data_IF_780781365170
#
_entry.id   IF_780781365170
#
_cell.length_a   1.000
_cell.length_b   1.000
_cell.length_c   1.000
_cell.angle_alpha   90.00
_cell.angle_beta   90.00
_cell.angle_gamma   90.00
#
_symmetry.space_group_name_H-M   'P 1'
#
loop_
_entity.id
_entity.type
_entity.pdbx_description
1 polymer ?
#
# COMPACT_ATOMS: atom_id res chain seq x y z
N UNK A 1 53.52 28.32 -15.39
CA UNK A 1 52.76 29.40 -14.79
C UNK A 1 51.30 28.66 -15.28
N UNK A 2 51.10 27.80 -14.43
CA UNK A 2 49.89 26.22 -14.75
C UNK A 2 48.51 27.09 -14.39
N UNK A 3 47.78 27.30 -15.17
CA UNK A 3 46.60 28.12 -15.17
C UNK A 3 45.71 26.52 -14.05
N UNK A 4 45.09 26.78 -13.57
CA UNK A 4 44.21 25.64 -12.44
C UNK A 4 42.95 26.97 -12.60
N UNK A 5 41.59 25.98 -13.53
CA UNK A 5 40.06 26.16 -13.76
C UNK A 5 39.43 26.08 -12.05
N UNK A 6 39.27 26.94 -11.22
CA UNK A 6 37.98 27.09 -10.18
C UNK A 6 36.87 27.06 -10.73
N UNK A 7 36.16 25.64 -10.37
CA UNK A 7 35.26 25.28 -10.97
C UNK A 7 34.24 25.81 -9.97
N UNK A 8 32.83 27.05 -10.22
CA UNK A 8 32.19 27.91 -8.96
C UNK A 8 31.15 27.06 -8.73
N UNK A 9 31.13 26.95 -7.72
CA UNK A 9 30.08 26.21 -6.29
C UNK A 9 28.53 26.87 -7.00
N UNK A 10 28.09 27.39 -7.65
CA UNK A 10 26.57 28.10 -8.19
C UNK A 10 25.45 27.27 -8.47
N UNK A 11 25.67 25.84 -8.47
CA UNK A 11 24.79 24.95 -9.03
C UNK A 11 24.17 24.47 -8.04
N UNK A 12 24.61 24.39 -6.48
CA UNK A 12 23.76 23.73 -5.48
C UNK A 12 22.13 24.91 -4.80
N UNK A 13 21.76 25.27 -5.66
CA UNK A 13 20.34 26.11 -5.57
C UNK A 13 18.91 25.76 -5.82
N UNK A 14 18.98 24.94 -7.05
CA UNK A 14 17.67 25.45 -8.20
C UNK A 14 17.01 24.55 -8.13
N UNK A 15 16.95 23.39 -7.38
CA UNK A 15 16.20 22.24 -7.13
C UNK A 15 14.93 22.10 -6.42
N UNK A 16 14.79 22.97 -5.68
CA UNK A 16 13.70 23.06 -4.84
C UNK A 16 12.12 23.79 -4.96
N UNK A 17 12.21 24.76 -5.89
CA UNK A 17 10.85 25.88 -6.07
C UNK A 17 10.21 25.43 -7.10
N UNK A 18 9.72 24.10 -8.04
CA UNK A 18 9.65 24.22 -9.30
C UNK A 18 8.55 23.26 -9.40
N UNK A 19 7.71 22.63 -8.43
CA UNK A 19 7.02 21.83 -8.12
C UNK A 19 5.25 21.99 -7.69
N UNK A 20 5.11 23.33 -7.13
CA UNK A 20 4.60 23.65 -6.40
C UNK A 20 2.98 24.71 -6.92
N UNK A 21 2.80 24.74 -8.32
CA UNK A 21 2.02 25.31 -9.06
C UNK A 21 1.39 24.69 -10.23
N UNK A 22 0.92 23.35 -10.11
CA UNK A 22 -0.12 23.22 -11.19
C UNK A 22 -0.64 22.04 -10.09
N UNK A 23 -2.02 21.82 -9.08
CA UNK A 23 -2.44 21.33 -9.13
C UNK A 23 -3.85 21.27 -9.72
N UNK A 24 -3.93 19.52 -10.71
CA UNK A 24 -5.30 19.38 -10.88
C UNK A 24 -5.66 18.11 -9.92
N UNK A 25 -6.72 18.40 -9.40
CA UNK A 25 -7.45 17.33 -8.34
C UNK A 25 -7.17 16.22 -8.13
N UNK A 26 -6.54 16.18 -6.97
CA UNK A 26 -5.76 15.29 -6.64
C UNK A 26 -6.50 14.03 -5.65
N UNK A 27 -6.32 12.26 -5.53
CA UNK A 27 -6.99 11.72 -4.53
C UNK A 27 -6.00 10.41 -4.57
N UNK A 28 -6.69 9.85 -3.34
CA UNK A 28 -5.89 8.68 -2.34
C UNK A 28 -6.31 7.27 -2.90
N UNK A 29 -5.47 6.14 -2.19
CA UNK A 29 -5.44 4.69 -1.77
C UNK A 29 -6.23 3.69 -2.40
N UNK A 30 -7.40 3.41 -2.25
CA UNK A 30 -7.77 2.27 -2.47
C UNK A 30 -7.80 1.06 -1.22
N UNK A 31 -8.36 -0.36 -1.54
CA UNK A 31 -7.70 -1.08 -0.89
C UNK A 31 -6.65 -1.55 -0.72
N UNK A 32 -5.50 -0.79 -1.00
CA UNK A 32 -3.77 -1.41 -1.20
C UNK A 32 -3.73 -0.71 0.06
N UNK A 33 -2.62 -1.79 0.96
CA UNK A 33 -1.84 -1.81 1.93
C UNK A 33 -0.33 -1.46 1.87
N UNK A 34 -0.07 -0.17 2.28
CA UNK A 34 1.13 0.67 2.24
C UNK A 34 2.22 0.32 3.25
N UNK A 35 1.42 -0.43 4.36
CA UNK A 35 2.01 -0.88 5.88
C UNK A 35 2.47 -1.92 5.93
N UNK A 36 3.95 -1.91 5.14
CA UNK A 36 4.78 -3.38 4.93
C UNK A 36 6.02 -3.24 5.33
N UNK A 37 6.49 -2.16 6.26
CA UNK A 37 7.57 -1.87 6.56
C UNK A 37 7.33 -0.70 7.77
N UNK A 38 7.95 -1.02 8.70
CA UNK A 38 8.01 0.05 10.06
C UNK A 38 8.94 0.90 9.86
N UNK A 39 10.12 0.72 8.84
CA UNK A 39 11.48 1.94 9.19
C UNK A 39 10.79 2.75 7.92
N UNK A 40 10.22 2.28 6.20
CA UNK A 40 9.08 2.90 5.89
C UNK A 40 8.26 3.79 6.62
N UNK A 41 7.25 3.52 6.99
CA UNK A 41 6.42 4.24 7.72
C UNK A 41 6.98 5.03 8.27
N UNK A 42 7.82 5.48 9.13
CA UNK A 42 8.51 6.23 9.65
C UNK A 42 8.92 7.21 9.00
N UNK A 43 9.19 7.33 7.92
CA UNK A 43 9.41 8.16 7.05
C UNK A 43 8.02 8.80 5.91
N UNK A 44 7.18 8.12 5.78
CA UNK A 44 5.97 8.70 5.13
C UNK A 44 6.73 7.60 3.72
N UNK A 45 7.04 6.23 4.01
CA UNK A 45 7.27 5.80 2.91
C UNK A 45 8.67 6.25 1.67
N UNK A 46 9.04 7.66 1.99
CA UNK A 46 9.81 8.07 1.60
C UNK A 46 11.12 7.22 1.09
N UNK A 47 11.73 7.01 -0.03
CA UNK A 47 12.93 6.58 -0.42
C UNK A 47 12.85 5.32 -0.34
N UNK A 48 12.08 4.76 -0.43
CA UNK A 48 11.72 2.88 -0.19
C UNK A 48 11.84 1.94 -1.23
N UNK A 49 12.41 2.19 -2.62
CA UNK A 49 12.66 2.29 -3.44
C UNK A 49 14.02 2.05 -3.62
N UNK A 50 14.83 3.25 -2.56
CA UNK A 50 16.14 3.07 -2.93
C UNK A 50 16.72 3.21 -2.26
N UNK A 51 16.12 2.65 -0.45
CA UNK A 51 17.02 2.34 0.84
C UNK A 51 17.08 1.06 0.83
N UNK A 52 18.02 0.43 2.17
CA UNK A 52 18.65 -1.02 2.33
C UNK A 52 17.95 -1.54 3.28
N UNK A 53 16.62 -1.40 3.83
CA UNK A 53 15.99 -2.24 4.94
C UNK A 53 15.41 -3.12 3.84
N UNK A 54 15.68 -4.69 4.94
CA UNK A 54 15.36 -5.50 4.62
C UNK A 54 13.56 -5.71 3.70
N UNK A 55 12.80 -4.99 3.98
CA UNK A 55 11.34 -4.96 3.96
C UNK A 55 11.16 -4.07 2.87
N UNK A 56 12.18 -3.21 2.12
CA UNK A 56 12.06 -2.31 1.10
C UNK A 56 12.25 -3.23 -0.17
N UNK A 57 12.27 -4.41 -0.14
CA UNK A 57 12.07 -5.27 -0.89
C UNK A 57 10.91 -5.92 -1.53
N UNK A 58 10.06 -5.64 -0.68
CA UNK A 58 8.44 -5.03 -0.92
C UNK A 58 8.23 -4.34 -2.16
N UNK A 59 8.76 -3.16 -2.29
CA UNK A 59 9.03 -2.24 -2.74
C UNK A 59 10.25 -2.31 -4.68
N UNK A 60 10.96 -2.91 -4.04
CA UNK A 60 12.03 -3.23 -4.99
C UNK A 60 13.01 -4.82 -4.13
N UNK A 61 13.11 -5.63 -5.56
CA UNK A 61 13.52 -6.67 -4.84
C UNK A 61 15.26 -6.44 -5.33
N UNK A 62 15.84 -5.61 -5.85
CA UNK A 62 17.08 -4.88 -5.82
C UNK A 62 17.71 -4.55 -5.18
N UNK A 63 17.02 -3.69 -3.73
CA UNK A 63 17.63 -3.64 -2.09
C UNK A 63 17.91 -5.06 -1.55
N UNK A 64 17.77 -6.30 -2.11
CA UNK A 64 18.44 -7.11 -1.32
C UNK A 64 19.86 -7.62 -1.79
N UNK A 65 20.38 -6.93 -2.65
CA UNK A 65 22.09 -6.96 -2.79
C UNK A 65 22.68 -6.24 -2.01
N UNK A 66 22.06 -5.71 -1.21
CA UNK A 66 23.06 -4.92 0.07
C UNK A 66 22.60 -5.49 1.08
N UNK A 67 22.21 -7.01 1.40
CA UNK A 67 22.31 -7.81 2.25
C UNK A 67 23.79 -8.56 2.07
N UNK A 68 24.28 -8.07 3.61
CA UNK A 68 25.41 -9.03 3.54
C UNK A 68 25.80 -10.02 4.71
N UNK A 69 24.54 -10.83 5.03
CA UNK A 69 24.71 -11.96 6.10
C UNK A 69 23.48 -12.07 5.58
N UNK A 70 23.13 -13.55 6.61
CA UNK A 70 21.39 -14.14 6.77
C UNK A 70 20.94 -13.08 8.11
N UNK A 71 19.13 -12.53 7.07
CA UNK A 71 18.57 -11.75 7.96
C UNK A 71 17.25 -12.09 7.60
N UNK A 72 16.68 -11.63 9.01
CA UNK A 72 14.60 -12.09 8.85
C UNK A 72 14.56 -10.73 9.78
N UNK A 73 13.44 -10.21 9.05
CA UNK A 73 12.66 -9.47 9.43
C UNK A 73 11.36 -9.36 9.92
N UNK A 74 10.39 -9.21 10.85
CA UNK A 74 8.90 -9.00 11.03
C UNK A 74 8.80 -7.78 11.74
N UNK A 75 7.69 -7.81 10.42
CA UNK A 75 6.69 -6.18 10.98
C UNK A 75 5.38 -6.23 11.17
N UNK A 76 5.01 -5.46 12.37
CA UNK A 76 3.57 -5.75 12.96
C UNK A 76 2.78 -4.11 12.36
N UNK A 77 1.81 -4.08 12.29
CA UNK A 77 1.17 -2.81 11.72
C UNK A 77 0.06 -3.35 12.26
N UNK A 78 -0.40 -2.13 13.49
CA UNK A 78 -1.80 -1.85 13.89
C UNK A 78 -2.39 -0.84 12.95
N UNK A 79 -3.38 -0.70 12.53
CA UNK A 79 -4.41 0.12 12.05
C UNK A 79 -5.77 0.58 12.49
N UNK A 80 -6.11 2.08 12.84
CA UNK A 80 -6.77 2.36 13.37
C UNK A 80 -7.51 3.63 12.57
N UNK A 81 -8.61 2.85 11.79
CA UNK A 81 -9.40 3.95 11.38
C UNK A 81 -10.58 4.39 11.55
N UNK A 82 -10.71 5.28 11.75
CA UNK A 82 -11.82 6.99 12.03
C UNK A 82 -12.20 6.99 11.08
N UNK A 83 -13.51 6.36 9.90
CA UNK A 83 -14.09 6.69 8.96
C UNK A 83 -15.36 7.22 8.84
N UNK A 84 -15.84 7.90 8.74
CA UNK A 84 -17.06 8.50 8.83
C UNK A 84 -17.94 8.62 7.86
N UNK A 85 -19.38 8.24 7.79
CA UNK A 85 -19.96 8.96 6.51
C UNK A 85 -21.33 9.67 7.12
N UNK A 86 -21.45 11.17 6.68
CA UNK A 86 -22.57 11.63 7.26
C UNK A 86 -23.83 11.93 5.99
N UNK A 87 -24.11 11.24 6.14
CA UNK A 87 -25.86 11.05 4.99
C UNK A 87 -26.86 12.40 5.14
N UNK A 88 -26.91 13.04 4.30
CA UNK A 88 -27.55 14.15 4.29
C UNK A 88 -29.35 14.13 4.87
N UNK A 89 -29.32 12.82 5.36
CA UNK A 89 -30.73 13.01 6.01
C UNK A 89 -30.75 12.02 6.90
N UNK A 90 -30.06 11.62 7.53
CA UNK A 90 -29.40 10.72 8.66
C UNK A 90 -28.61 10.93 9.59
N UNK A 91 -28.04 10.41 10.57
CA UNK A 91 -27.03 10.83 11.42
C UNK A 91 -25.88 10.14 10.97
N UNK A 92 -24.63 10.55 11.68
CA UNK A 92 -23.43 10.07 10.69
C UNK A 92 -23.21 8.91 11.33
N UNK A 93 -22.50 8.08 10.80
CA UNK A 93 -22.07 6.64 11.25
C UNK A 93 -20.68 6.48 10.96
N UNK A 94 -20.27 5.61 11.91
CA UNK A 94 -18.69 5.15 12.02
C UNK A 94 -18.93 4.00 11.17
N UNK A 95 -18.05 3.62 10.68
CA UNK A 95 -17.60 2.27 9.13
C UNK A 95 -15.95 1.80 9.54
N UNK A 96 -15.16 2.58 10.53
CA UNK A 96 -13.92 2.15 10.21
C UNK A 96 -13.92 0.87 11.27
N UNK A 97 -13.04 -0.44 10.84
CA UNK A 97 -12.82 -1.06 11.70
C UNK A 97 -11.55 -1.20 11.51
N UNK A 98 -10.50 -1.58 12.58
CA UNK A 98 -9.13 -1.79 13.07
C UNK A 98 -8.70 -3.10 12.34
N UNK A 99 -7.22 -3.15 11.65
CA UNK A 99 -6.77 -4.26 11.15
C UNK A 99 -5.53 -4.69 11.74
N UNK A 100 -4.93 -5.76 11.84
CA UNK A 100 -3.32 -6.35 12.44
C UNK A 100 -3.13 -6.73 10.91
N UNK A 101 -1.92 -6.28 10.27
CA UNK A 101 -1.14 -6.39 9.13
C UNK A 101 0.21 -6.77 9.71
N UNK A 102 0.48 -8.26 9.51
CA UNK A 102 2.28 -8.54 9.67
C UNK A 102 2.66 -8.35 8.36
N UNK A 103 3.90 -8.45 8.35
CA UNK A 103 4.83 -8.81 7.30
C UNK A 103 5.64 -9.89 7.67
N UNK A 104 6.81 -10.37 6.76
CA UNK A 104 7.69 -11.34 6.89
C UNK A 104 8.78 -11.10 5.63
N UNK A 105 10.28 -11.25 6.36
CA UNK A 105 11.47 -10.82 5.21
C UNK A 105 12.05 -11.60 5.98
N UNK A 106 12.83 -12.27 4.65
CA UNK A 106 14.17 -13.14 4.59
C UNK A 106 15.10 -12.81 3.52
N UNK A 107 16.48 -12.59 4.45
CA UNK A 107 17.24 -12.46 2.85
C UNK A 107 18.33 -13.72 3.35
N UNK A 108 19.00 -14.21 2.22
CA UNK A 108 19.96 -14.98 2.24
C UNK A 108 21.19 -14.53 1.32
N UNK A 109 22.40 -14.55 1.20
CA UNK A 109 23.47 -13.78 0.26
C UNK A 109 23.91 -15.47 -0.34
N UNK A 110 23.82 -15.72 -1.36
CA UNK A 110 23.97 -17.18 -1.76
C UNK A 110 25.55 -16.75 -1.80
N UNK A 111 26.18 -15.63 -2.46
CA UNK A 111 27.20 -15.35 -3.59
C UNK A 111 27.71 -13.92 -3.05
N UNK A 112 29.20 -12.95 -3.18
CA UNK A 112 28.99 -11.63 -3.14
C UNK A 112 28.33 -10.93 -4.08
N UNK A 113 27.74 -11.70 -4.83
CA UNK A 113 26.86 -10.85 -6.14
C UNK A 113 25.34 -11.19 -6.01
N UNK A 114 25.22 -12.49 -5.34
CA UNK A 114 23.00 -12.68 -5.37
C UNK A 114 23.01 -13.11 -4.04
N UNK A 115 22.14 -12.74 -3.98
CA UNK A 115 21.21 -12.67 -2.54
C UNK A 115 19.78 -13.32 -2.98
N UNK A 116 19.24 -14.50 -2.57
CA UNK A 116 18.09 -14.79 -1.91
C UNK A 116 17.51 -14.72 -1.37
N UNK A 117 16.06 -13.79 -1.55
CA UNK A 117 14.81 -13.43 -0.73
C UNK A 117 13.47 -13.92 -0.44
N UNK A 118 12.94 -13.75 0.53
CA UNK A 118 11.85 -14.07 0.46
C UNK A 118 10.78 -13.53 1.37
N UNK A 119 9.42 -13.05 1.10
CA UNK A 119 8.66 -12.35 1.67
C UNK A 119 7.44 -12.89 2.06
N UNK A 120 6.57 -12.86 3.12
CA UNK A 120 5.21 -13.29 3.32
C UNK A 120 4.52 -11.40 3.94
N UNK A 121 3.30 -11.02 2.95
CA UNK A 121 2.63 -9.69 2.87
C UNK A 121 1.60 -9.90 2.46
N UNK A 122 0.49 -8.69 3.16
CA UNK A 122 -0.41 -8.06 2.63
C UNK A 122 -0.77 -7.41 2.15
N UNK A 123 -0.74 -6.96 0.85
CA UNK A 123 -0.71 -5.88 -0.06
C UNK A 123 -1.88 -5.16 -0.15
N UNK A 124 -3.60 -5.86 0.30
CA UNK A 124 -4.82 -5.66 -0.56
C UNK A 124 -5.23 -5.68 1.13
N UNK A 125 -6.33 -5.36 1.78
CA UNK A 125 -7.06 -5.60 2.81
C UNK A 125 -7.81 -4.28 2.75
N UNK A 126 -9.48 -4.58 3.72
CA UNK A 126 -10.62 -3.85 3.74
C UNK A 126 -11.16 -3.93 4.67
N UNK A 127 -11.48 -3.44 5.90
CA UNK A 127 -12.14 -3.46 6.93
C UNK A 127 -13.34 -2.42 7.06
N UNK A 128 -14.44 -2.61 6.93
CA UNK A 128 -15.28 -1.52 6.95
C UNK A 128 -17.15 -2.49 7.63
N UNK A 129 -17.66 -1.47 8.39
CA UNK A 129 -18.73 -2.30 9.06
C UNK A 129 -19.72 -0.70 9.27
N UNK A 130 -20.81 -0.79 8.64
CA UNK A 130 -21.76 0.09 9.16
C UNK A 130 -22.64 -0.40 9.85
N UNK A 131 -23.89 0.59 10.92
CA UNK A 131 -24.29 -0.21 11.86
C UNK A 131 -25.82 -0.60 10.49
N UNK A 132 -26.68 -1.80 11.57
CA UNK A 132 -27.39 -2.69 10.77
C UNK A 132 -28.06 -1.85 9.65
N UNK A 133 -29.09 -0.35 10.40
CA UNK A 133 -30.09 0.20 10.23
C UNK A 133 -29.49 1.69 9.36
N UNK A 134 -28.69 1.93 9.18
CA UNK A 134 -28.52 2.82 8.23
C UNK A 134 -29.11 3.30 7.01
N UNK A 135 -28.46 5.07 6.51
CA UNK A 135 -29.38 5.35 5.42
C UNK A 135 -28.55 4.50 4.42
N UNK A 136 -27.42 4.29 4.13
CA UNK A 136 -26.88 3.48 2.89
C UNK A 136 -26.92 2.01 2.56
N UNK A 137 -27.52 1.58 4.23
CA UNK A 137 -27.77 0.14 4.13
C UNK A 137 -27.93 -0.60 2.85
N UNK A 138 -28.21 -0.28 1.49
CA UNK A 138 -28.63 -1.05 0.93
C UNK A 138 -27.51 -1.04 -0.27
N UNK A 139 -26.75 -0.26 -0.09
CA UNK A 139 -25.45 -0.04 -0.94
C UNK A 139 -23.93 -0.86 0.03
N UNK A 140 -24.34 -0.68 1.40
CA UNK A 140 -23.29 -1.51 1.45
C UNK A 140 -23.38 -1.67 3.43
N UNK A 141 -23.29 -2.77 4.12
CA UNK A 141 -22.73 -3.32 5.15
C UNK A 141 -21.80 -3.39 6.20
N UNK A 142 -21.03 -4.29 5.45
CA UNK A 142 -20.06 -4.63 5.51
C UNK A 142 -18.67 -5.05 4.32
N UNK A 143 -17.76 -4.24 4.28
CA UNK A 143 -16.98 -4.87 3.42
C UNK A 143 -15.76 -5.49 3.59
N UNK A 144 -15.15 -6.78 3.79
CA UNK A 144 -14.05 -7.11 3.92
C UNK A 144 -13.33 -7.79 3.12
N UNK A 145 -11.99 -7.15 3.12
CA UNK A 145 -11.03 -7.38 2.07
C UNK A 145 -9.71 -8.13 3.04
N UNK A 146 -9.25 -9.14 1.92
CA UNK A 146 -7.92 -9.47 3.02
C UNK A 146 -7.01 -10.24 1.65
N UNK A 147 -6.12 -10.07 1.44
CA UNK A 147 -4.77 -10.74 0.61
C UNK A 147 -3.61 -11.39 1.37
N UNK A 148 -3.20 -12.17 0.97
CA UNK A 148 -1.57 -12.65 1.72
C UNK A 148 -0.49 -13.07 0.04
N UNK A 149 0.27 -12.66 0.30
CA UNK A 149 1.15 -12.67 -1.02
C UNK A 149 2.60 -13.37 -0.73
N UNK A 150 3.14 -14.59 -0.90
CA UNK A 150 4.49 -15.14 -0.92
C UNK A 150 5.17 -14.48 -2.15
N UNK A 151 6.49 -14.02 -1.78
CA UNK A 151 7.02 -13.70 -3.04
C UNK A 151 8.79 -14.12 -2.69
N UNK A 152 9.10 -15.45 -3.18
CA UNK A 152 10.24 -15.41 -3.34
C UNK A 152 11.02 -14.47 -4.32
N UNK A 153 12.35 -14.07 -4.67
CA UNK A 153 13.41 -13.10 -5.05
C UNK A 153 14.83 -13.52 -5.23
N UNK A 154 15.53 -13.04 -6.20
CA UNK A 154 16.55 -13.11 -6.04
C UNK A 154 17.00 -11.21 -6.75
N UNK A 155 18.00 -11.56 -6.45
CA UNK A 155 18.97 -10.14 -6.34
C UNK A 155 20.12 -10.82 -7.07
N UNK A 156 20.57 -9.56 -8.19
CA UNK A 156 21.90 -9.33 -8.38
C UNK A 156 22.52 -8.27 -8.38
N UNK A 157 23.88 -8.52 -7.88
CA UNK A 157 24.93 -7.03 -7.99
C UNK A 157 26.10 -7.11 -9.53
N UNK A 158 25.18 -6.25 -10.13
CA UNK A 158 25.68 -6.23 -11.42
C UNK A 158 27.26 -5.81 -11.28
N UNK A 159 27.69 -4.60 -10.22
CA UNK A 159 28.50 -4.10 -10.50
C UNK A 159 28.44 -2.91 -8.70
N UNK A 160 29.27 -2.25 -8.62
CA UNK A 160 29.33 -1.37 -7.28
C UNK A 160 27.86 -0.08 -7.58
N UNK A 161 27.55 -0.06 -9.06
CA UNK A 161 26.59 1.47 -9.59
C UNK A 161 25.54 0.61 -9.49
N UNK A 162 25.07 -0.52 -9.99
CA UNK A 162 23.95 -1.22 -10.81
C UNK A 162 23.44 -2.62 -9.66
N UNK A 163 22.82 -2.80 -9.05
CA UNK A 163 21.93 -3.98 -8.23
C UNK A 163 20.41 -4.10 -9.07
N UNK A 164 20.15 -5.15 -9.63
CA UNK A 164 19.19 -5.25 -10.55
C UNK A 164 18.20 -6.86 -9.15
N UNK A 165 17.09 -7.05 -9.46
CA UNK A 165 15.94 -8.18 -8.69
C UNK A 165 14.75 -8.40 -9.41
N UNK A 166 14.80 -9.42 -9.33
CA UNK A 166 13.43 -10.15 -9.47
C UNK A 166 12.95 -11.14 -8.84
N UNK A 167 11.48 -11.34 -9.22
CA UNK A 167 10.70 -11.93 -8.12
C UNK A 167 9.57 -12.70 -8.28
N UNK A 168 8.95 -13.50 -7.94
CA UNK A 168 7.44 -14.54 -8.29
C UNK A 168 6.13 -14.09 -7.06
N UNK A 169 5.68 -13.52 -7.70
CA UNK A 169 4.29 -13.24 -6.66
C UNK A 169 3.32 -14.38 -6.74
N UNK A 170 2.94 -15.21 -5.76
CA UNK A 170 1.77 -15.80 -5.94
C UNK A 170 0.75 -15.72 -4.66
N UNK A 171 -0.22 -14.83 -5.13
CA UNK A 171 -1.45 -13.89 -4.47
C UNK A 171 -2.47 -14.80 -3.69
N UNK A 172 -2.80 -14.97 -2.39
CA UNK A 172 -4.07 -15.39 -2.14
C UNK A 172 -5.12 -14.05 -1.88
N UNK A 173 -6.62 -14.01 -2.63
CA UNK A 173 -7.39 -13.12 -2.46
C UNK A 173 -8.34 -13.59 -1.90
N UNK A 174 -9.19 -12.81 -0.92
CA UNK A 174 -10.46 -13.14 -0.47
C UNK A 174 -11.48 -11.63 -0.27
N UNK A 175 -12.69 -11.84 -0.67
CA UNK A 175 -13.73 -10.53 -0.38
C UNK A 175 -14.99 -11.33 -0.12
N UNK A 176 -15.46 -10.64 0.95
CA UNK A 176 -16.82 -10.46 1.42
C UNK A 176 -17.58 -9.40 1.46
N UNK A 177 -18.58 -9.56 0.78
CA UNK A 177 -19.38 -8.16 1.25
C UNK A 177 -21.09 -8.21 1.39
N UNK A 178 -21.31 -7.08 2.33
CA UNK A 178 -22.70 -7.53 2.46
C UNK A 178 -23.46 -6.09 2.67
N UNK A 179 -24.57 -6.07 1.96
CA UNK A 179 -25.48 -5.16 2.06
C UNK A 179 -26.94 -5.82 2.07
N UNK A 180 -28.19 -4.36 2.80
CA UNK A 180 -29.61 -5.18 2.83
C UNK A 180 -30.23 -5.00 1.47
N UNK A 181 -30.86 -6.03 1.86
CA UNK A 181 -31.82 -6.46 0.25
C UNK A 181 -33.14 -5.44 0.51
N UNK A 182 -33.44 -4.33 0.82
CA UNK A 182 -33.97 -3.38 1.50
C UNK A 182 -33.40 -2.63 1.77
N UNK A 183 -34.64 -1.57 2.08
CA UNK A 183 -34.28 -0.18 3.01
C UNK A 183 -35.19 0.08 4.45
N UNK A 184 -36.03 -1.42 4.50
CA UNK A 184 -36.94 -1.53 5.63
C UNK A 184 -35.62 -1.98 6.89
N UNK A 185 -35.96 -1.08 7.73
CA UNK A 185 -35.41 -1.35 9.24
C UNK A 185 -35.08 -2.82 9.33
N UNK A 186 -34.15 -3.46 10.09
CA UNK A 186 -33.48 -4.65 9.89
C UNK A 186 -33.99 -5.67 8.86
N UNK A 187 -33.71 -5.13 7.56
CA UNK A 187 -33.56 -5.88 6.13
C UNK A 187 -32.58 -6.81 6.49
N UNK A 188 -32.76 -8.16 6.05
CA UNK A 188 -31.97 -9.18 5.67
C UNK A 188 -30.39 -9.15 4.95
N UNK A 189 -29.40 -9.42 5.24
CA UNK A 189 -28.18 -9.30 4.03
C UNK A 189 -28.40 -9.81 2.91
N UNK A 190 -28.07 -9.25 1.52
CA UNK A 190 -27.24 -9.93 0.21
C UNK A 190 -25.95 -10.49 0.77
N UNK A 191 -25.22 -11.25 0.81
CA UNK A 191 -23.79 -11.57 1.06
C UNK A 191 -22.88 -12.22 -0.36
N UNK A 192 -21.99 -12.10 -0.42
CA UNK A 192 -20.92 -12.09 -1.88
C UNK A 192 -20.25 -12.97 -1.01
N UNK A 193 -19.37 -13.70 -0.95
CA UNK A 193 -18.30 -13.90 -0.73
C UNK A 193 -17.43 -15.24 -2.20
N UNK A 194 -16.32 -14.66 -2.28
CA UNK A 194 -15.43 -15.30 -3.14
C UNK A 194 -13.91 -15.04 -2.80
N UNK A 195 -13.40 -16.36 -2.91
CA UNK A 195 -11.89 -16.38 -2.75
C UNK A 195 -10.76 -16.90 -4.19
N UNK A 196 -9.74 -16.45 -4.14
CA UNK A 196 -8.80 -17.37 -5.43
C UNK A 196 -7.49 -17.15 -5.01
N UNK A 197 -6.59 -17.66 -6.09
CA UNK A 197 -4.94 -17.31 -6.20
C UNK A 197 -4.66 -17.05 -7.29
N UNK A 198 -3.81 -15.91 -7.38
CA UNK A 198 -3.04 -15.37 -8.51
C UNK A 198 -1.62 -15.71 -8.70
N UNK A 199 -1.21 -15.41 -9.87
CA UNK A 199 0.55 -14.87 -9.64
C UNK A 199 0.93 -14.14 -10.81
N UNK A 200 1.92 -13.49 -10.04
CA UNK A 200 2.44 -11.94 -10.62
C UNK A 200 4.25 -11.86 -10.80
N UNK A 201 4.60 -10.88 -10.75
CA UNK A 201 5.92 -10.97 -10.76
C UNK A 201 6.35 -9.66 -10.49
N UNK A 202 7.52 -9.30 -9.78
CA UNK A 202 8.21 -8.31 -9.40
C UNK A 202 9.67 -7.90 -9.89
N UNK A 203 9.65 -6.32 -10.58
CA UNK A 203 11.36 -6.20 -10.87
C UNK A 203 12.15 -5.30 -10.03
N UNK A 204 13.11 -5.10 -9.89
CA UNK A 204 13.61 -3.66 -9.57
C UNK A 204 15.26 -4.08 -10.23
N UNK A 205 15.51 -2.19 -9.82
CA UNK A 205 16.89 -1.88 -10.06
C UNK A 205 17.00 -0.82 -8.88
N UNK A 206 18.21 -0.58 -8.83
CA UNK A 206 18.72 0.26 -8.00
C UNK A 206 20.36 0.71 -8.61
N UNK A 207 20.37 2.06 -8.45
CA UNK A 207 21.52 2.57 -8.46
C UNK A 207 22.34 3.68 -8.11
N UNK A 208 23.40 3.59 -7.85
CA UNK A 208 24.36 4.64 -6.91
C UNK A 208 25.29 5.21 -7.45
N UNK A 209 24.74 6.18 -8.79
CA UNK A 209 25.00 7.62 -9.26
C UNK A 209 26.54 8.27 -8.94
N UNK A 210 26.36 8.20 -7.73
CA UNK A 210 27.66 9.63 -7.17
C UNK A 210 27.66 8.93 -5.96
N UNK A 211 28.50 9.63 -4.82
CA UNK A 211 28.72 8.88 -3.67
C UNK A 211 27.97 9.29 -2.92
N UNK A 212 26.73 9.11 -1.86
CA UNK A 212 26.00 9.19 -0.70
C UNK A 212 24.31 8.88 -1.80
N UNK A 213 24.52 8.78 -3.06
CA UNK A 213 23.42 8.88 -4.04
C UNK A 213 22.76 7.36 -4.36
N UNK A 214 21.77 7.23 -3.77
CA UNK A 214 20.68 6.24 -4.45
C UNK A 214 19.59 6.43 -5.29
N UNK A 215 19.54 5.58 -6.38
CA UNK A 215 18.00 6.01 -6.69
C UNK A 215 17.72 4.38 -6.98
N UNK A 216 16.43 4.14 -6.71
CA UNK A 216 15.58 2.59 -6.89
C UNK A 216 14.38 3.06 -7.92
N UNK A 217 14.29 1.59 -8.48
CA UNK A 217 12.78 1.41 -9.34
C UNK A 217 12.51 0.02 -8.85
N UNK A 218 11.07 -0.06 -8.95
CA UNK A 218 10.44 -1.18 -8.11
C UNK A 218 9.77 -1.07 -9.15
N UNK A 219 8.90 -2.32 -9.49
CA UNK A 219 7.48 -2.52 -10.14
C UNK A 219 7.19 -4.10 -9.81
N UNK A 220 5.71 -3.78 -9.01
CA UNK A 220 5.39 -4.93 -9.08
C UNK A 220 3.96 -5.20 -10.13
N UNK A 221 3.67 -6.21 -10.80
CA UNK A 221 2.77 -6.82 -11.94
C UNK A 221 1.26 -6.79 -11.31
N UNK A 222 0.62 -6.36 -11.58
CA UNK A 222 -1.03 -6.85 -11.66
C UNK A 222 -0.76 -8.28 -11.75
N UNK A 223 -2.14 -8.52 -10.92
CA UNK A 223 -2.32 -9.90 -10.49
C UNK A 223 -3.82 -10.33 -11.20
N UNK A 224 -4.24 -11.42 -11.79
CA UNK A 224 -5.66 -11.55 -11.82
C UNK A 224 -6.04 -12.92 -10.96
N UNK A 225 -6.83 -12.85 -10.36
CA UNK A 225 -7.39 -13.86 -9.82
C UNK A 225 -8.66 -14.10 -10.66
N UNK A 226 -8.82 -15.41 -10.46
CA UNK A 226 -10.55 -15.97 -10.72
C UNK A 226 -11.11 -16.33 -9.35
N UNK A 227 -11.88 -15.63 -9.48
CA UNK A 227 -12.46 -15.23 -7.68
C UNK A 227 -14.00 -16.46 -7.88
N UNK A 228 -13.83 -18.04 -7.58
CA UNK A 228 -15.33 -18.63 -7.15
C UNK A 228 -15.74 -18.57 -5.50
N UNK A 229 -17.11 -18.86 -5.31
CA UNK A 229 -17.53 -18.36 -4.18
C UNK A 229 -19.10 -18.50 -4.62
N UNK A 230 -19.71 -17.52 -3.63
CA UNK A 230 -20.97 -17.53 -3.31
C UNK A 230 -21.89 -16.44 -3.16
N UNK A 231 -23.00 -16.14 -3.63
CA UNK A 231 -23.95 -15.22 -3.44
C UNK A 231 -24.71 -15.79 -2.69
N UNK A 232 -24.95 -15.42 -1.68
CA UNK A 232 -26.01 -15.75 -0.16
C UNK A 232 -27.57 -14.37 -0.31
N UNK A 233 -28.88 -14.57 -0.13
CA UNK A 233 -29.68 -13.63 -0.33
C UNK A 233 -31.12 -14.56 0.52
N UNK A 234 -31.46 -14.08 0.96
CA UNK A 234 -32.91 -14.50 1.70
C UNK A 234 -33.45 -15.55 1.02
N UNK A 235 -33.56 -15.31 -0.54
CA UNK A 235 -34.03 -16.41 -1.17
C UNK A 235 -33.58 -17.50 -2.17
N UNK A 236 -32.43 -17.59 -1.41
CA UNK A 236 -31.40 -19.15 -0.93
C UNK A 236 -29.92 -18.24 -1.58
N UNK A 237 -28.93 -19.52 -2.03
CA UNK A 237 -27.84 -19.52 -2.59
C UNK A 237 -27.50 -19.76 -3.52
N UNK A 238 -26.72 -18.75 -4.76
CA UNK A 238 -26.06 -18.99 -5.76
C UNK A 238 -24.65 -19.37 -6.08
N UNK A 239 -24.44 -20.13 -6.48
CA UNK A 239 -22.73 -20.01 -6.80
C UNK A 239 -22.24 -18.75 -7.47
N UNK A 240 -21.37 -18.54 -7.30
CA UNK A 240 -20.77 -17.15 -8.19
C UNK A 240 -19.26 -17.32 -8.41
N UNK A 241 -19.41 -16.74 -9.53
CA UNK A 241 -17.56 -16.49 -9.91
C UNK A 241 -17.43 -14.81 -10.55
N UNK A 242 -16.30 -14.29 -10.16
CA UNK A 242 -15.61 -12.93 -10.89
C UNK A 242 -14.41 -12.76 -11.30
N UNK A 243 -14.34 -12.31 -12.16
CA UNK A 243 -12.50 -11.73 -12.07
C UNK A 243 -12.20 -10.80 -12.24
N UNK A 244 -11.23 -11.00 -11.15
CA UNK A 244 -10.61 -9.46 -10.20
C UNK A 244 -9.13 -9.24 -10.91
N UNK A 245 -8.87 -7.95 -11.01
CA UNK A 245 -7.44 -7.36 -11.58
C UNK A 245 -6.34 -6.92 -10.55
N UNK A 246 -5.94 -7.14 -9.33
CA UNK A 246 -5.38 -6.41 -8.50
C UNK A 246 -4.25 -5.55 -9.04
N UNK A 247 -4.77 -3.90 -8.61
CA UNK A 247 -3.49 -3.18 -9.82
C UNK A 247 -1.68 -3.34 -9.66
N UNK A 248 -1.03 -2.99 -11.02
CA UNK A 248 0.59 -2.73 -11.02
C UNK A 248 0.48 -2.32 -10.04
N UNK A 249 2.14 -1.42 -9.82
CA UNK A 249 2.58 -0.65 -8.71
C UNK A 249 3.63 -0.25 -9.39
N UNK A 250 4.35 0.94 -9.36
CA UNK A 250 5.78 1.51 -9.70
C UNK A 250 6.12 2.42 -8.57
N UNK A 251 7.73 1.78 -7.86
CA UNK A 251 7.79 2.85 -7.21
C UNK A 251 9.45 3.53 -7.40
N UNK A 252 9.17 4.58 -7.36
CA UNK A 252 10.50 5.45 -7.82
C UNK A 252 11.19 6.34 -6.60
N UNK A 253 12.25 5.55 -6.23
CA UNK A 253 12.55 6.38 -4.81
C UNK A 253 14.35 6.80 -5.14
N UNK A 254 14.25 8.03 -4.46
CA UNK A 254 15.65 8.93 -4.03
C UNK A 254 15.96 8.84 -2.79
N UNK A 255 17.12 8.25 -2.19
CA UNK A 255 18.25 8.18 -0.95
C UNK A 255 19.54 9.27 -1.58
N UNK A 256 19.51 10.28 -0.76
CA UNK A 256 20.80 11.38 -0.74
C UNK A 256 21.24 11.09 1.00
N UNK A 257 22.24 11.01 1.10
CA UNK A 257 22.98 11.10 1.95
C UNK A 257 23.93 12.39 2.30
N UNK A 258 23.55 13.59 2.83
CA UNK A 258 24.10 14.62 3.05
C UNK A 258 25.03 15.07 3.74
N UNK A 259 25.41 13.52 5.20
CA UNK A 259 27.02 13.63 5.49
C UNK A 259 26.39 12.15 6.51
N UNK A 260 27.67 12.23 7.56
CA UNK A 260 27.52 11.03 8.41
C UNK A 260 25.94 10.46 9.05
N UNK A 261 25.28 11.69 9.11
CA UNK A 261 24.43 11.68 10.07
C UNK A 261 22.79 11.99 9.19
N UNK A 262 22.99 12.93 8.46
CA UNK A 262 21.54 13.27 7.74
C UNK A 262 21.35 12.32 6.25
N UNK A 263 20.42 12.15 6.49
CA UNK A 263 19.44 11.43 5.04
C UNK A 263 18.59 11.94 4.47
N UNK A 264 17.99 12.42 3.44
CA UNK A 264 17.10 12.76 2.51
C UNK A 264 16.50 11.63 1.96
N UNK A 265 15.26 11.51 1.69
CA UNK A 265 14.61 10.57 1.11
C UNK A 265 13.25 11.07 0.20
N UNK A 266 12.94 10.22 -1.19
CA UNK A 266 11.46 10.79 -1.61
C UNK A 266 11.28 9.55 -2.22
N UNK A 267 9.99 9.95 -2.79
CA UNK A 267 9.49 8.39 -3.63
C UNK A 267 8.11 9.21 -4.26
N UNK A 268 8.31 8.43 -5.09
CA UNK A 268 6.95 8.50 -6.16
C UNK A 268 6.33 7.66 -6.38
N UNK A 269 5.47 7.24 -6.19
CA UNK A 269 4.20 5.78 -6.36
C UNK A 269 3.36 5.73 -7.07
N UNK A 270 3.38 5.21 -8.44
CA UNK A 270 1.91 5.07 -9.18
C UNK A 270 1.53 3.53 -9.01
N UNK A 271 -0.16 3.63 -9.18
CA UNK A 271 -0.63 2.17 -8.91
C UNK A 271 -2.11 2.54 -9.93
N UNK A 272 -1.53 1.06 -10.77
CA UNK A 272 -2.95 0.50 -11.95
C UNK A 272 -4.13 0.85 -11.39
N UNK A 273 -5.01 1.26 -10.47
CA UNK A 273 -5.88 1.22 -10.34
C UNK A 273 -7.16 1.31 -11.19
N UNK A 274 -6.71 2.07 -12.81
CA UNK A 274 -7.87 1.86 -13.17
C UNK A 274 -8.45 0.61 -14.27
N UNK A 275 -7.71 -0.50 -13.59
CA UNK A 275 -7.76 -2.03 -14.22
C UNK A 275 -9.37 -2.15 -13.67
N UNK A 276 -9.17 -1.80 -12.19
CA UNK A 276 -10.77 -1.85 -11.30
C UNK A 276 -11.65 -0.94 -12.20
N UNK A 277 -12.34 -1.75 -13.29
CA UNK A 277 -13.74 -0.43 -14.24
C UNK A 277 -15.00 -1.04 -13.48
N UNK A 278 -16.21 -1.68 -14.01
CA UNK A 278 -17.38 -2.56 -13.80
C UNK A 278 -16.47 -4.23 -13.85
N UNK A 279 -16.46 -5.06 -12.31
CA UNK A 279 -16.78 -6.12 -12.01
C UNK A 279 -18.07 -6.97 -11.99
N UNK A 280 -17.95 -7.92 -13.32
CA UNK A 280 -19.25 -8.36 -12.93
C UNK A 280 -19.23 -9.99 -12.18
N UNK A 281 -20.34 -10.11 -11.73
CA UNK A 281 -20.51 -11.66 -11.16
C UNK A 281 -21.63 -12.47 -11.59
N UNK A 282 -20.97 -13.70 -11.93
CA UNK A 282 -21.67 -14.06 -12.68
C UNK A 282 -21.69 -15.63 -12.05
N UNK A 283 -23.21 -16.03 -12.12
CA UNK A 283 -23.59 -17.88 -11.67
C UNK A 283 -22.92 -18.56 -12.08
N UNK A 284 -21.77 -19.37 -11.17
CA UNK A 284 -21.19 -20.35 -11.27
C UNK A 284 -21.54 -21.39 -12.61
N UNK A 285 -23.03 -21.76 -12.02
CA UNK A 285 -23.66 -22.76 -13.26
C UNK A 285 -23.87 -22.84 -14.31
N UNK A 286 -24.62 -21.54 -14.54
CA UNK A 286 -25.59 -20.84 -15.47
C UNK A 286 -24.50 -20.23 -16.40
N UNK A 287 -23.67 -19.47 -15.70
CA UNK A 287 -22.92 -18.29 -16.61
C UNK A 287 -23.61 -16.47 -16.71
N UNK A 288 -25.03 -16.62 -16.09
CA UNK A 288 -25.76 -15.64 -16.15
C UNK A 288 -25.09 -14.77 -15.55
N UNK A 289 -25.42 -13.14 -15.49
CA UNK A 289 -24.94 -12.26 -14.36
C UNK A 289 -25.58 -12.12 -13.23
N UNK A 290 -25.02 -12.97 -12.45
CA UNK A 290 -25.75 -12.22 -10.89
C UNK A 290 -25.85 -10.90 -10.47
N UNK A 291 -24.70 -9.96 -9.98
CA UNK A 291 -24.57 -8.99 -10.42
C UNK A 291 -23.89 -8.13 -10.82
N UNK A 292 -23.49 -6.68 -10.51
CA UNK A 292 -21.99 -5.61 -11.12
C UNK A 292 -21.81 -5.09 -9.48
N UNK A 293 -20.02 -4.62 -9.81
CA UNK A 293 -19.43 -4.42 -8.78
C UNK A 293 -18.74 -2.45 -9.74
N UNK A 294 -19.41 -2.04 -10.01
CA UNK A 294 -19.08 -0.77 -10.70
C UNK A 294 -18.19 0.35 -9.84
N UNK A 295 -16.72 -0.89 -9.78
CA UNK A 295 -15.52 0.46 -8.80
C UNK A 295 -15.60 1.61 -9.85
N UNK A 296 -15.29 1.61 -10.88
CA UNK A 296 -14.42 2.27 -12.28
C UNK A 296 -13.84 3.30 -11.38
N UNK A 297 -12.61 2.99 -11.23
CA UNK A 297 -11.44 3.90 -10.57
C UNK A 297 -10.17 4.15 -11.52
N UNK A 298 -9.75 4.95 -11.20
CA UNK A 298 -8.88 5.67 -12.25
C UNK A 298 -7.25 5.33 -11.41
N UNK A 299 -5.96 5.70 -12.02
CA UNK A 299 -5.09 5.90 -11.34
C UNK A 299 -4.67 6.25 -9.91
N UNK A 300 -4.23 5.78 -9.39
CA UNK A 300 -3.55 6.33 -7.51
C UNK A 300 -1.98 6.70 -7.91
N UNK A 301 -1.60 7.98 -6.89
CA UNK A 301 -0.47 8.51 -7.11
C UNK A 301 -0.29 8.50 -5.50
N UNK A 302 0.97 8.75 -4.98
CA UNK A 302 1.38 8.58 -3.75
C UNK A 302 3.10 10.19 -4.17
N UNK A 303 2.91 10.97 -3.65
CA UNK A 303 4.68 11.21 -3.60
C UNK A 303 5.09 11.94 -2.03
N UNK A 304 5.99 11.28 -1.40
CA UNK A 304 6.28 11.58 -0.57
C UNK A 304 8.09 12.45 -0.30
N UNK A 305 7.96 12.84 0.89
CA UNK A 305 9.74 13.18 1.50
C UNK A 305 9.69 13.29 2.77
N UNK A 306 10.78 12.17 2.94
CA UNK A 306 11.86 12.56 4.21
C UNK A 306 12.43 12.70 4.68
N UNK A 307 13.19 11.90 5.63
CA UNK A 307 14.16 12.61 6.29
C UNK A 307 15.17 11.76 7.47
N UNK A 308 15.94 11.29 7.45
CA UNK A 308 16.88 10.84 8.76
C UNK A 308 17.80 11.06 9.60
N UNK A 309 18.21 11.20 10.79
CA UNK A 309 18.74 11.88 11.55
C UNK A 309 19.41 10.20 12.14
N UNK A 310 20.96 10.41 11.89
CA UNK A 310 21.43 9.45 13.76
C UNK A 310 21.86 10.24 14.70
N UNK A 311 21.16 10.09 15.57
CA UNK A 311 21.56 10.65 17.23
C UNK A 311 22.56 9.91 17.57
N UNK A 312 22.94 8.92 17.83
CA UNK A 312 24.10 8.04 17.84
C UNK A 312 24.08 7.29 16.91
N UNK A 313 25.37 5.92 16.74
CA UNK A 313 24.95 5.31 16.49
C UNK A 313 24.26 3.89 16.59
N UNK A 314 23.63 4.25 17.87
CA UNK A 314 22.32 3.12 17.91
C UNK A 314 21.03 3.84 18.12
N UNK A 315 20.47 4.62 17.84
CA UNK A 315 19.76 5.56 17.16
C UNK A 315 19.12 6.22 15.88
N UNK A 316 18.40 6.12 15.33
CA UNK A 316 18.09 6.89 14.06
C UNK A 316 16.67 7.53 14.27
N UNK A 317 16.41 8.39 14.50
CA UNK A 317 14.80 9.10 13.91
C UNK A 317 14.51 9.40 12.47
N UNK A 318 13.48 9.34 12.30
CA UNK A 318 12.52 9.72 10.73
C UNK A 318 11.42 10.40 11.24
N UNK A 319 11.22 11.26 9.85
CA UNK A 319 10.14 12.28 9.61
C UNK A 319 9.94 12.08 8.42
N UNK A 320 8.31 11.78 8.05
CA UNK A 320 8.19 12.07 6.49
C UNK A 320 6.52 13.00 6.72
N UNK A 321 6.77 13.01 5.13
CA UNK A 321 5.11 13.99 4.65
C UNK A 321 4.83 13.41 3.61
N UNK A 322 3.75 12.45 3.57
CA UNK A 322 3.08 12.22 2.10
C UNK A 322 2.11 12.99 1.49
N UNK A 323 1.54 12.71 0.30
CA UNK A 323 0.33 13.29 -0.60
C UNK A 323 -0.08 12.45 -1.05
N UNK A 324 -1.45 11.38 -0.74
CA UNK A 324 -1.51 10.77 -1.88
C UNK A 324 -3.12 11.33 -2.57
N UNK A 325 -3.07 10.63 -3.78
CA UNK A 325 -3.88 10.79 -4.74
C UNK A 325 -4.99 9.47 -4.90
N UNK A 326 -6.37 9.70 -4.43
CA UNK A 326 -7.73 8.46 -4.14
C UNK A 326 -7.70 8.32 -6.06
N UNK A 327 -7.81 6.68 -6.25
CA UNK A 327 -7.83 6.13 -7.03
C UNK A 327 -9.63 6.38 -7.43
N UNK A 328 -10.76 7.13 -6.60
CA UNK A 328 -12.29 7.37 -6.34
C UNK A 328 -12.10 9.10 -6.71
N UNK A 329 -13.00 9.59 -7.17
CA UNK A 329 -13.98 10.57 -7.20
C UNK A 329 -15.23 10.88 -6.86
N UNK A 330 -15.69 11.86 -6.58
CA UNK A 330 -16.69 12.49 -6.16
C UNK A 330 -18.02 11.37 -6.72
N UNK A 331 -17.46 11.30 -8.00
CA UNK A 331 -18.54 10.67 -8.93
C UNK A 331 -18.56 8.58 -8.82
N UNK A 332 -17.14 8.36 -8.29
CA UNK A 332 -17.08 6.54 -8.24
C UNK A 332 -16.73 6.17 -6.29
N UNK A 333 -16.88 7.00 -5.83
CA UNK A 333 -16.58 7.06 -4.55
C UNK A 333 -17.46 6.12 -3.88
N UNK A 334 -17.80 5.42 -3.23
CA UNK A 334 -18.52 4.19 -2.75
C UNK A 334 -18.78 4.20 -1.14
N UNK A 335 -19.80 4.05 -0.77
CA UNK A 335 -20.17 3.86 1.02
C UNK A 335 -19.17 2.53 1.58
N UNK A 336 -18.61 2.01 0.81
CA UNK A 336 -18.03 0.73 1.22
C UNK A 336 -16.50 1.14 1.58
N UNK A 337 -15.59 2.51 0.57
CA UNK A 337 -14.49 2.55 0.61
C UNK A 337 -14.69 4.27 0.61
N UNK A 338 -14.92 5.04 1.49
CA UNK A 338 -15.14 6.73 1.41
C UNK A 338 -14.01 7.39 1.10
N UNK A 339 -12.92 7.08 0.55
CA UNK A 339 -11.59 8.04 0.96
C UNK A 339 -11.60 8.94 -0.14
N UNK A 340 -11.46 10.17 0.33
CA UNK A 340 -11.19 11.08 -0.28
C UNK A 340 -9.32 11.37 -0.58
N UNK A 341 -8.63 12.21 -0.77
CA UNK A 341 -7.33 12.68 -0.65
C UNK A 341 -6.37 12.53 0.44
N UNK A 342 -5.03 12.86 0.70
CA UNK A 342 -4.98 12.43 2.08
C UNK A 342 -3.74 13.20 2.33
N UNK A 343 -3.48 13.87 3.01
CA UNK A 343 -2.01 14.16 3.68
C UNK A 343 -1.34 12.41 4.57
N UNK A 344 -0.09 12.41 4.83
CA UNK A 344 -0.03 11.04 4.99
C UNK A 344 1.51 11.93 6.44
N UNK A 345 1.29 12.25 7.39
CA UNK A 345 2.20 12.62 8.29
C UNK A 345 3.05 11.73 9.17
N UNK A 346 4.26 10.70 9.11
CA UNK A 346 4.56 10.16 10.02
C UNK A 346 5.74 10.18 10.87
N UNK A 347 6.15 9.43 11.96
CA UNK A 347 7.57 9.93 12.91
C UNK A 347 7.87 8.37 12.95
N UNK A 348 9.19 7.81 13.02
CA UNK A 348 10.16 6.99 13.13
C UNK A 348 11.42 6.93 14.16
N UNK A 349 11.27 5.80 14.75
CA UNK A 349 12.75 5.24 15.30
C UNK A 349 13.42 4.14 15.05
N UNK A 350 14.31 3.77 15.20
CA UNK A 350 15.16 2.54 15.02
C UNK A 350 16.16 3.00 16.03
N UNK A 351 16.33 1.94 16.97
CA UNK A 351 17.16 1.29 17.96
C UNK A 351 17.92 0.08 17.66
N UNK A 352 19.20 -0.02 17.58
CA UNK A 352 20.07 -0.75 17.27
C UNK A 352 20.80 -1.56 18.69
N UNK A 353 19.77 -2.68 18.99
CA UNK A 353 20.36 -3.28 20.64
C UNK A 353 21.38 -3.69 20.37
N UNK A 354 22.00 -4.28 19.17
CA UNK A 354 23.21 -5.04 18.87
C UNK A 354 23.65 -5.16 17.66
N UNK A 355 24.81 -5.53 17.32
CA UNK A 355 25.09 -5.31 15.79
C UNK A 355 24.37 -6.53 15.16
N UNK A 356 23.90 -6.95 15.79
CA UNK A 356 22.38 -8.30 15.18
C UNK A 356 20.81 -7.87 15.39
N UNK A 357 20.76 -7.01 16.19
CA UNK A 357 18.88 -6.18 16.56
C UNK A 357 18.73 -5.40 16.13
N UNK A 358 17.82 -4.80 15.34
CA UNK A 358 17.29 -3.67 15.39
C UNK A 358 16.00 -3.88 15.89
N UNK A 359 15.33 -2.87 16.58
CA UNK A 359 14.20 -2.46 16.71
C UNK A 359 13.64 -1.19 16.04
N UNK A 360 12.12 -1.09 15.20
CA UNK A 360 11.77 0.14 14.72
C UNK A 360 10.60 0.28 15.01
N UNK A 361 10.15 1.43 15.25
CA UNK A 361 8.93 1.88 15.47
C UNK A 361 8.66 2.72 14.88
N UNK A 362 7.40 3.31 14.65
CA UNK A 362 6.73 4.24 13.97
C UNK A 362 5.26 4.51 14.08
N UNK A 363 4.94 5.61 13.82
CA UNK A 363 3.31 6.13 13.89
C UNK A 363 3.15 6.93 12.47
N UNK A 364 2.05 6.76 12.09
CA UNK A 364 1.62 7.47 10.65
C UNK A 364 0.22 7.49 10.90
N UNK A 365 -0.30 9.35 10.26
CA UNK A 365 -0.85 9.86 10.55
C UNK A 365 -1.63 9.81 8.82
N UNK A 366 -2.58 9.06 8.27
CA UNK A 366 -3.09 9.84 7.14
C UNK A 366 -4.79 10.37 8.04
N UNK A 367 -4.45 12.11 6.96
CA UNK A 367 -5.82 12.57 7.27
C UNK A 367 -6.28 12.97 5.51
N UNK A 368 -7.77 12.79 5.45
CA UNK A 368 -8.37 12.85 4.63
C UNK A 368 -8.64 14.53 4.34
N UNK A 369 -8.64 14.42 2.91
CA UNK A 369 -8.66 16.50 2.25
C UNK A 369 -9.76 16.23 1.57
N UNK A 370 -10.57 17.82 1.87
CA UNK A 370 -12.09 18.02 1.45
C UNK A 370 -13.29 17.02 2.32
N UNK A 371 -14.49 17.28 1.55
CA UNK A 371 -15.45 16.51 2.27
C UNK A 371 -16.01 14.97 1.61
N UNK A 372 -15.19 14.50 0.96
CA UNK A 372 -15.20 13.33 0.58
C UNK A 372 -16.93 13.06 -0.08
N UNK A 373 -17.60 13.99 -0.52
CA UNK A 373 -18.71 13.26 -1.05
C UNK A 373 -18.75 12.24 -1.76
N UNK A 374 -20.28 11.19 -1.72
CA UNK A 374 -20.51 10.03 -1.93
C UNK A 374 -21.86 10.72 -2.38
N UNK A 375 -22.03 9.96 -4.23
CA UNK A 375 -23.37 10.95 -4.62
C UNK A 375 -23.87 9.61 -5.46
N UNK A 376 -25.22 8.99 -4.58
CA UNK A 376 -25.63 7.76 -5.80
C UNK A 376 -26.80 8.48 -6.22
N UNK A 377 -27.13 8.90 -7.53
CA UNK A 377 -28.51 9.32 -8.38
C UNK A 377 -28.64 8.47 -9.20
N UNK A 378 -29.95 8.46 -9.71
CA UNK A 378 -30.65 8.15 -10.89
C UNK A 378 -29.75 8.03 -12.35
N UNK A 379 -29.60 7.01 -12.82
CA UNK A 379 -28.85 7.06 -13.96
C UNK A 379 -26.91 6.46 -13.47
N UNK A 380 -27.14 7.12 -12.20
CA UNK A 380 -25.54 6.11 -11.57
C UNK A 380 -25.79 4.48 -11.70
N UNK A 381 -24.26 3.56 -12.45
CA UNK A 381 -24.44 2.09 -12.04
C UNK A 381 -24.52 1.54 -10.70
N UNK A 382 -24.50 2.52 -9.89
CA UNK A 382 -24.64 1.81 -8.73
C UNK A 382 -25.83 2.06 -7.94
N UNK A 383 -26.77 3.13 -8.90
CA UNK A 383 -28.27 2.55 -8.46
C UNK A 383 -29.39 1.87 -7.90
N UNK A 384 -29.70 1.94 -6.90
CA UNK A 384 -30.37 0.67 -6.68
C UNK A 384 -32.13 0.68 -6.13
N UNK A 385 -32.28 1.63 -6.62
CA UNK A 385 -33.99 2.67 -6.66
C UNK A 385 -34.30 3.60 -5.69
N UNK A 386 -32.97 3.84 -4.90
CA UNK A 386 -33.16 5.21 -3.99
C UNK A 386 -31.74 6.30 -4.08
N UNK A 387 -31.99 7.56 -3.76
CA UNK A 387 -31.11 8.26 -4.14
C UNK A 387 -30.15 8.21 -3.06
N UNK A 388 -28.94 8.32 -2.83
CA UNK A 388 -28.17 8.65 -1.84
C UNK A 388 -26.97 9.78 -1.78
N UNK A 389 -26.83 10.23 -0.99
CA UNK A 389 -25.73 11.49 -0.68
C UNK A 389 -25.01 11.64 0.57
N UNK A 390 -23.90 11.77 0.80
CA UNK A 390 -23.13 11.40 2.25
C UNK A 390 -21.88 12.31 2.25
N UNK A 391 -21.29 13.12 3.04
CA UNK A 391 -19.60 13.66 2.88
C UNK A 391 -19.07 12.13 3.73
N UNK A 392 -17.91 12.40 3.46
CA UNK A 392 -17.17 11.35 4.52
C UNK A 392 -15.85 12.08 5.04
N UNK A 393 -15.82 11.62 6.40
CA UNK A 393 -14.31 12.35 7.09
C UNK A 393 -13.45 11.16 6.90
N UNK A 394 -12.52 11.19 7.00
CA UNK A 394 -11.40 10.22 7.01
C UNK A 394 -10.05 10.25 7.92
N UNK A 395 -9.69 10.00 9.02
CA UNK A 395 -8.30 9.97 9.91
C UNK A 395 -8.33 8.23 10.21
N UNK A 396 -7.07 8.11 9.74
CA UNK A 396 -6.05 6.68 9.91
C UNK A 396 -4.79 6.89 10.70
N UNK A 397 -4.98 6.12 11.83
CA UNK A 397 -3.83 6.09 12.78
C UNK A 397 -3.26 5.10 12.46
N UNK A 398 -1.92 4.72 12.35
CA UNK A 398 -0.82 3.14 11.71
C UNK A 398 -0.08 3.30 12.92
N UNK A 399 0.14 2.32 13.99
CA UNK A 399 1.52 2.19 14.32
C UNK A 399 2.04 0.72 14.21
N UNK A 400 3.30 1.06 13.85
CA UNK A 400 4.03 0.00 12.97
C UNK A 400 5.07 -0.83 13.88
N UNK A 401 5.47 -1.72 14.07
CA UNK A 401 6.91 -2.28 15.05
C UNK A 401 7.35 -3.28 14.04
N UNK A 402 8.76 -3.10 13.95
CA UNK A 402 9.54 -3.98 13.28
C UNK A 402 10.81 -4.61 14.18
N UNK A 403 11.32 -5.94 13.88
CA UNK A 403 11.97 -6.55 14.25
C UNK A 403 13.05 -7.26 13.92
N UNK A 404 14.41 -6.93 13.37
CA UNK A 404 15.40 -6.78 12.60
C UNK A 404 16.71 -7.91 13.45
N UNK A 405 16.63 -9.23 12.56
CA UNK A 405 17.78 -9.82 13.47
C UNK A 405 19.01 -9.87 12.18
N UNK A 406 20.24 -10.21 12.39
CA UNK A 406 21.12 -10.98 11.25
C UNK A 406 22.08 -12.06 12.09
N UNK A 407 22.05 -13.26 11.43
CA UNK A 407 22.89 -13.95 11.70
C UNK A 407 24.10 -14.40 11.01
N UNK A 408 25.39 -14.61 11.47
CA UNK A 408 26.79 -15.35 11.06
C UNK A 408 26.65 -16.54 10.44
N UNK A 409 25.83 -17.35 10.82
CA UNK A 409 25.66 -18.92 10.00
C UNK A 409 24.07 -19.06 9.77
N UNK A 410 23.68 -19.69 8.67
CA UNK A 410 22.74 -20.57 8.67
C UNK A 410 22.21 -21.13 9.91
N UNK A 411 20.64 -20.98 10.13
CA UNK A 411 20.23 -21.41 11.76
C UNK A 411 20.29 -22.98 11.38
N UNK A 412 19.68 -23.77 10.54
CA UNK A 412 19.92 -25.17 9.90
C UNK A 412 21.58 -25.88 9.82
N UNK A 413 22.49 -25.11 9.96
CA UNK A 413 23.76 -25.75 9.55
C UNK A 413 24.21 -26.56 8.39
N UNK A 414 23.38 -25.91 7.24
CA UNK A 414 23.34 -25.61 5.69
C UNK A 414 25.09 -25.09 5.00
N UNK A 415 26.00 -25.59 5.27
CA UNK A 415 27.01 -25.07 4.67
C UNK A 415 27.25 -24.40 3.94
#
# INVERSE_FOLDING_TARGET
MIFRPTVSHAWRGIFILACLTIAPDARAGGFGIRAQSAEGFGAAIAGVAAGNALSFSYWNPAVLANVDRFQVEGVSNVIFPAISLDPAASNTVDIGKGALVPAMYMAMPLNSRMTLGMSITSPYGLATQAPTNWAGQIYGRKSEIFSINANPMLSYRVNDVLSVGVGLQVQYFKTKLTQAVDVVPFAPDAMLKADGVGVGFNLGMQLKPWAGGTIGLGYRSAISHDLDGHLTTPLGRASAAAGLTTPALVSLGVRQELNERYRVMGTVEWTNWSRLGTVPVYDGVSGGVLTTLPLRYRDGWLFSVGGEYDFSQKVTARAGVGYEIAPMNDVTRDVRLPEPNQVILSAGLSYRYSERTTLDLAITQSLGLGNGAVTIASGDPRYLGLPFSATSDLNVTIVSAGLKMKFDSLPFGIR
#
